data_IF_049961903349
#
_entry.id   IF_049961903349
#
_cell.length_a   1.000
_cell.length_b   1.000
_cell.length_c   1.000
_cell.angle_alpha   90.00
_cell.angle_beta   90.00
_cell.angle_gamma   90.00
#
_symmetry.space_group_name_H-M   'P 1'
#
loop_
_entity.id
_entity.type
_entity.pdbx_description
1 polymer ?
#
# COMPACT_ATOMS: atom_id res chain seq x y z
N UNK A 1 11.09 -44.25 17.67
CA UNK A 1 10.48 -45.41 16.71
C UNK A 1 10.42 -45.64 14.99
N UNK A 2 10.35 -47.09 14.86
CA UNK A 2 10.72 -47.34 13.46
C UNK A 2 9.64 -47.79 12.74
N UNK A 3 8.78 -47.69 11.92
CA UNK A 3 7.60 -48.28 11.02
C UNK A 3 6.81 -47.26 11.56
N UNK A 4 5.04 -47.82 11.24
CA UNK A 4 4.06 -47.31 11.15
C UNK A 4 3.48 -47.17 12.65
N UNK A 5 2.84 -46.40 13.34
CA UNK A 5 1.83 -46.91 14.31
C UNK A 5 0.16 -46.26 14.18
N UNK A 6 -0.94 -47.25 13.84
CA UNK A 6 -1.90 -46.64 14.36
C UNK A 6 -2.89 -46.93 15.39
N UNK A 7 -3.39 -46.32 15.58
CA UNK A 7 -4.43 -46.35 16.90
C UNK A 7 -5.78 -46.29 16.72
N UNK A 8 -6.48 -47.08 16.64
CA UNK A 8 -8.02 -47.30 16.96
C UNK A 8 -8.93 -46.74 17.58
N UNK A 9 -8.93 -45.35 18.34
CA UNK A 9 -9.92 -44.73 19.69
C UNK A 9 -8.99 -43.36 19.32
N UNK A 10 -9.11 -42.94 21.04
CA UNK A 10 -8.67 -41.88 21.33
C UNK A 10 -7.42 -42.10 21.76
N UNK A 11 -6.15 -41.11 21.77
CA UNK A 11 -5.20 -41.39 22.80
C UNK A 11 -4.57 -39.75 23.42
N UNK A 12 -4.31 -39.98 24.67
CA UNK A 12 -4.18 -38.94 25.78
C UNK A 12 -2.93 -38.56 25.26
N UNK A 13 -1.66 -39.04 25.44
CA UNK A 13 -0.68 -38.28 25.38
C UNK A 13 0.55 -39.47 24.27
N UNK A 14 1.33 -39.06 23.57
CA UNK A 14 2.48 -39.61 22.97
C UNK A 14 3.97 -38.93 23.32
N UNK A 15 4.71 -39.46 23.96
CA UNK A 15 5.85 -38.55 24.47
C UNK A 15 7.12 -39.31 23.58
N UNK A 16 7.58 -38.78 22.56
CA UNK A 16 8.97 -39.49 21.74
C UNK A 16 10.56 -38.55 22.41
N UNK A 17 11.61 -39.14 23.22
CA UNK A 17 12.26 -38.95 23.70
C UNK A 17 13.54 -38.02 22.83
N UNK A 18 13.34 -38.85 21.76
CA UNK A 18 14.16 -38.15 20.54
C UNK A 18 13.62 -37.68 19.30
N UNK A 19 14.06 -37.81 18.24
CA UNK A 19 13.52 -37.77 16.91
C UNK A 19 12.43 -38.78 16.55
N UNK A 20 11.45 -38.74 16.03
CA UNK A 20 10.13 -39.48 15.29
C UNK A 20 10.38 -39.86 13.76
N UNK A 21 11.53 -40.65 13.60
CA UNK A 21 11.63 -40.34 11.84
C UNK A 21 10.58 -41.92 11.08
N UNK A 22 10.34 -41.45 9.84
CA UNK A 22 9.93 -42.55 9.04
C UNK A 22 11.24 -43.60 8.76
N UNK A 23 11.01 -44.93 8.38
CA UNK A 23 12.16 -45.58 8.01
C UNK A 23 11.80 -45.78 6.28
N UNK A 24 10.63 -45.85 6.02
CA UNK A 24 9.47 -46.05 4.45
C UNK A 24 9.38 -45.35 4.35
N UNK A 25 8.75 -44.60 2.68
CA UNK A 25 7.74 -43.59 2.96
C UNK A 25 6.57 -43.56 3.11
N UNK A 26 6.05 -45.15 3.37
CA UNK A 26 5.08 -45.19 4.02
C UNK A 26 4.80 -44.98 5.15
N UNK A 27 5.72 -45.23 5.94
CA UNK A 27 5.10 -44.97 7.39
C UNK A 27 4.66 -44.01 7.57
N UNK A 28 4.16 -44.24 8.65
CA UNK A 28 3.07 -42.77 9.46
C UNK A 28 2.62 -43.37 10.37
N UNK A 29 2.05 -42.06 11.45
CA UNK A 29 1.12 -42.33 13.00
C UNK A 29 -0.22 -41.97 12.24
N UNK A 30 -0.87 -42.70 12.59
CA UNK A 30 -2.69 -42.17 12.29
C UNK A 30 -3.04 -42.76 13.80
N UNK A 31 -3.72 -41.79 14.35
CA UNK A 31 -5.02 -41.80 15.12
C UNK A 31 -6.63 -41.69 14.71
N UNK A 32 -7.34 -42.53 14.94
CA UNK A 32 -9.00 -42.49 14.21
C UNK A 32 -9.57 -41.49 15.15
N UNK A 33 -9.21 -41.62 16.39
CA UNK A 33 -10.06 -40.65 17.20
C UNK A 33 -9.18 -39.19 17.92
N UNK A 34 -9.68 -38.59 18.72
CA UNK A 34 -8.32 -37.39 19.54
C UNK A 34 -7.80 -37.62 19.87
N UNK A 35 -6.54 -37.13 19.47
CA UNK A 35 -4.67 -36.64 20.44
C UNK A 35 -4.80 -35.37 21.25
N UNK A 36 -4.94 -35.75 22.41
CA UNK A 36 -4.82 -34.72 23.65
C UNK A 36 -3.11 -33.91 23.30
N UNK A 37 -2.45 -35.00 23.23
CA UNK A 37 -0.47 -33.96 22.85
C UNK A 37 -0.07 -35.12 22.62
N UNK A 38 0.86 -34.75 21.38
CA UNK A 38 2.03 -35.36 20.85
C UNK A 38 3.52 -34.50 21.35
N UNK A 39 4.30 -35.10 21.78
CA UNK A 39 5.78 -34.01 22.16
C UNK A 39 6.99 -34.62 21.58
N UNK A 40 7.48 -34.61 20.95
CA UNK A 40 8.82 -35.36 20.29
C UNK A 40 10.02 -34.05 20.99
N UNK A 41 11.53 -35.13 20.86
CA UNK A 41 12.74 -34.10 21.55
C UNK A 41 12.63 -33.79 23.12
N UNK A 42 11.86 -34.55 23.64
CA UNK A 42 11.84 -34.13 25.33
C UNK A 42 13.28 -34.60 26.17
N UNK A 43 14.37 -35.26 25.41
CA UNK A 43 16.09 -35.29 25.59
C UNK A 43 16.65 -34.31 25.64
N UNK A 44 17.35 -33.76 26.62
CA UNK A 44 18.62 -32.77 26.70
C UNK A 44 19.40 -33.20 25.99
N UNK A 45 19.86 -32.87 24.31
CA UNK A 45 21.02 -33.87 23.66
C UNK A 45 20.97 -32.53 22.87
N UNK A 46 22.76 -32.77 22.83
CA UNK A 46 23.56 -31.30 21.64
C UNK A 46 23.00 -31.99 20.43
N UNK A 47 21.66 -32.59 20.16
CA UNK A 47 21.19 -32.78 18.68
C UNK A 47 20.36 -32.56 18.15
N UNK A 48 20.12 -31.96 17.35
CA UNK A 48 18.67 -31.31 16.74
C UNK A 48 17.70 -32.10 16.22
N UNK A 49 16.47 -32.46 17.33
CA UNK A 49 15.28 -33.92 17.42
C UNK A 49 14.54 -33.73 16.03
N UNK A 50 13.58 -34.40 15.16
CA UNK A 50 13.19 -34.40 14.43
C UNK A 50 11.65 -35.09 14.34
N UNK A 51 10.76 -34.56 14.19
CA UNK A 51 9.59 -34.90 13.52
C UNK A 51 9.57 -34.90 12.05
N UNK A 52 9.88 -36.44 11.80
CA UNK A 52 10.31 -36.88 10.01
C UNK A 52 9.06 -37.54 9.74
N UNK A 53 7.97 -38.20 10.55
CA UNK A 53 7.29 -39.30 10.00
C UNK A 53 5.40 -38.62 10.18
N UNK A 54 5.17 -38.69 8.59
CA UNK A 54 3.66 -37.88 8.63
C UNK A 54 2.53 -38.38 10.17
N UNK A 55 2.26 -37.31 10.33
CA UNK A 55 1.49 -38.28 11.20
C UNK A 55 0.02 -37.55 11.03
N UNK A 56 -1.63 -38.27 11.31
CA UNK A 56 -2.26 -38.10 10.81
C UNK A 56 -3.53 -38.13 12.03
N UNK A 57 -4.30 -37.37 12.63
CA UNK A 57 -4.94 -37.19 13.83
C UNK A 57 -6.49 -37.19 12.82
N UNK A 58 -7.66 -38.12 13.14
CA UNK A 58 -8.94 -37.84 12.08
C UNK A 58 -9.74 -37.01 13.17
N UNK A 59 -9.35 -36.95 14.24
CA UNK A 59 -9.75 -36.05 15.32
C UNK A 59 -9.82 -34.88 15.56
N UNK A 60 -9.52 -34.63 17.38
CA UNK A 60 -9.32 -32.92 17.80
C UNK A 60 -7.42 -33.43 17.66
N UNK A 61 -6.66 -32.55 17.59
CA UNK A 61 -4.75 -32.12 18.52
C UNK A 61 -5.39 -31.09 19.22
N UNK A 62 -4.88 -31.99 20.31
CA UNK A 62 -4.85 -30.63 21.46
C UNK A 62 -3.45 -30.00 21.47
N UNK A 63 -2.33 -30.71 21.89
CA UNK A 63 -0.58 -29.88 21.64
C UNK A 63 -0.51 -30.51 20.40
N UNK A 64 0.74 -29.96 20.25
CA UNK A 64 1.91 -30.71 19.13
C UNK A 64 3.44 -29.90 19.48
N UNK A 65 4.52 -30.33 20.22
CA UNK A 65 5.59 -29.82 20.59
C UNK A 65 6.45 -30.55 19.70
N UNK A 66 7.64 -29.55 19.43
CA UNK A 66 8.49 -30.72 18.25
C UNK A 66 9.89 -29.78 19.00
N UNK A 67 10.72 -29.85 20.18
CA UNK A 67 11.84 -29.42 20.31
C UNK A 67 12.87 -29.84 19.45
N UNK A 68 12.86 -29.33 18.41
CA UNK A 68 13.56 -29.65 16.90
C UNK A 68 12.84 -28.74 15.62
N UNK A 69 12.97 -30.01 14.64
CA UNK A 69 12.16 -29.75 13.45
C UNK A 69 11.17 -30.12 12.98
N UNK A 70 10.03 -30.08 12.53
CA UNK A 70 9.06 -30.85 11.60
C UNK A 70 9.28 -30.80 9.87
N UNK A 71 9.34 -32.00 9.65
CA UNK A 71 9.80 -32.15 7.84
C UNK A 71 9.06 -32.68 7.14
N UNK A 72 8.09 -33.83 7.72
CA UNK A 72 7.10 -34.24 7.44
C UNK A 72 5.55 -33.33 7.75
N UNK A 73 4.77 -34.01 6.83
CA UNK A 73 3.01 -33.41 6.95
C UNK A 73 2.67 -33.98 8.47
N UNK A 74 1.65 -32.86 8.72
CA UNK A 74 0.79 -33.12 9.68
C UNK A 74 -0.87 -32.89 9.47
N UNK A 75 -1.73 -34.01 9.37
CA UNK A 75 -3.22 -33.53 9.34
C UNK A 75 -3.78 -33.70 10.43
N UNK A 76 -4.78 -32.92 10.40
CA UNK A 76 -6.14 -32.86 11.68
C UNK A 76 -7.20 -32.80 10.96
N UNK A 77 -8.18 -33.89 11.80
CA UNK A 77 -9.11 -33.54 10.71
C UNK A 77 -9.96 -32.70 11.60
N UNK A 78 -10.20 -32.35 13.17
CA UNK A 78 -10.73 -31.31 13.55
C UNK A 78 -10.24 -29.83 14.27
N UNK A 79 -10.06 -29.70 15.48
CA UNK A 79 -8.92 -28.83 15.66
C UNK A 79 -7.59 -28.86 16.10
N UNK A 80 -6.96 -28.56 15.72
CA UNK A 80 -5.71 -28.13 16.38
C UNK A 80 -5.82 -27.13 17.48
N UNK A 81 -5.02 -27.29 18.62
CA UNK A 81 -5.26 -25.76 19.94
C UNK A 81 -3.52 -25.41 19.58
N UNK A 82 -2.53 -26.09 20.20
CA UNK A 82 -1.44 -25.51 19.80
C UNK A 82 -0.17 -26.26 19.35
N UNK A 83 0.30 -25.38 18.38
CA UNK A 83 1.36 -26.22 17.95
C UNK A 83 2.63 -25.28 18.72
N UNK A 84 3.58 -25.93 18.70
CA UNK A 84 5.31 -25.32 19.53
C UNK A 84 6.08 -25.91 18.96
N UNK A 85 7.04 -25.60 17.81
CA UNK A 85 8.24 -25.59 17.40
C UNK A 85 9.92 -25.04 17.56
N UNK A 86 10.45 -25.48 17.73
CA UNK A 86 11.74 -24.14 18.37
C UNK A 86 12.69 -25.05 18.57
N UNK A 87 14.30 -24.91 17.88
CA UNK A 87 15.22 -25.23 18.06
C UNK A 87 15.92 -24.24 19.34
N UNK A 88 17.02 -24.83 20.01
CA UNK A 88 18.07 -23.61 21.02
C UNK A 88 18.54 -22.64 20.09
N UNK A 89 18.74 -21.27 20.63
CA UNK A 89 19.05 -20.31 20.08
C UNK A 89 20.75 -20.46 19.56
N UNK A 90 21.09 -21.13 19.88
CA UNK A 90 22.61 -21.54 18.91
C UNK A 90 22.36 -22.04 17.91
N UNK A 91 21.03 -22.57 17.39
CA UNK A 91 20.78 -23.60 16.12
C UNK A 91 19.77 -22.61 15.57
N UNK A 92 19.78 -21.70 15.58
CA UNK A 92 18.73 -20.64 15.16
C UNK A 92 18.82 -20.47 13.85
N UNK A 93 17.79 -19.94 13.00
CA UNK A 93 18.28 -19.91 11.07
C UNK A 93 17.31 -20.72 10.64
N UNK A 94 17.74 -21.96 10.82
CA UNK A 94 17.29 -23.37 10.23
C UNK A 94 15.69 -22.91 10.03
N UNK A 95 15.44 -23.80 9.07
CA UNK A 95 13.88 -24.22 8.91
C UNK A 95 13.30 -25.52 9.59
N UNK A 96 12.50 -24.30 10.66
CA UNK A 96 11.80 -25.30 11.26
C UNK A 96 10.56 -26.30 11.25
N UNK A 97 9.69 -25.56 10.29
CA UNK A 97 8.42 -26.12 9.18
C UNK A 97 8.93 -26.10 8.12
N UNK A 98 9.24 -28.01 7.27
CA UNK A 98 9.13 -27.81 6.26
C UNK A 98 8.02 -28.82 5.81
N UNK A 99 7.34 -29.66 6.16
CA UNK A 99 6.30 -30.30 6.56
C UNK A 99 5.09 -29.58 6.25
N UNK A 100 4.03 -29.77 5.93
CA UNK A 100 2.69 -29.14 5.63
C UNK A 100 1.78 -29.04 7.02
N UNK A 101 1.25 -28.38 7.42
CA UNK A 101 0.30 -28.89 8.40
C UNK A 101 -1.41 -28.33 7.77
N UNK A 102 -2.11 -28.97 8.08
CA UNK A 102 -3.34 -29.10 7.06
C UNK A 102 -4.15 -29.34 8.64
N UNK A 103 -5.47 -28.63 9.01
CA UNK A 103 -6.42 -28.18 9.37
C UNK A 103 -8.01 -28.63 9.25
N UNK A 104 -8.80 -29.68 9.51
CA UNK A 104 -10.34 -29.67 8.80
C UNK A 104 -11.11 -28.51 9.21
N UNK A 105 -10.71 -28.21 10.62
CA UNK A 105 -11.45 -26.86 11.32
C UNK A 105 -10.86 -25.75 11.96
N UNK A 106 -10.32 -25.51 12.83
CA UNK A 106 -9.24 -24.17 13.18
C UNK A 106 -8.20 -24.58 14.04
N UNK A 107 -7.05 -23.66 13.55
CA UNK A 107 -5.99 -23.58 14.12
C UNK A 107 -6.10 -22.49 14.88
N UNK A 108 -5.47 -22.58 17.10
CA UNK A 108 -5.60 -21.77 17.50
C UNK A 108 -4.42 -21.08 17.87
N UNK A 109 -3.27 -21.91 17.77
CA UNK A 109 -1.85 -20.91 17.78
C UNK A 109 -0.67 -21.81 17.39
N UNK A 110 -0.17 -21.20 16.14
CA UNK A 110 1.48 -21.61 15.94
C UNK A 110 2.35 -21.16 16.37
N UNK A 111 3.67 -21.18 17.21
CA UNK A 111 4.68 -20.85 17.45
C UNK A 111 5.71 -22.19 16.89
N UNK A 112 6.81 -20.67 16.34
CA UNK A 112 7.78 -21.19 15.77
C UNK A 112 8.88 -20.37 16.51
N UNK A 113 9.98 -20.96 17.40
CA UNK A 113 11.00 -20.65 18.03
C UNK A 113 12.35 -20.51 17.81
N UNK A 114 13.26 -19.25 16.78
CA UNK A 114 14.41 -19.48 16.32
C UNK A 114 14.90 -20.22 15.43
N UNK A 115 13.46 -19.99 14.24
CA UNK A 115 13.88 -20.42 12.47
C UNK A 115 13.13 -20.13 12.44
N UNK A 116 13.25 -20.78 10.59
CA UNK A 116 12.06 -20.54 9.67
C UNK A 116 10.75 -21.27 9.64
N UNK A 117 10.08 -20.57 8.60
CA UNK A 117 8.49 -21.48 8.04
C UNK A 117 8.53 -21.46 6.55
N UNK A 118 8.79 -22.94 5.99
CA UNK A 118 9.26 -23.36 4.78
C UNK A 118 8.12 -23.66 4.36
N UNK A 119 6.66 -23.65 4.86
CA UNK A 119 5.62 -24.59 4.59
C UNK A 119 4.35 -24.11 4.59
N UNK A 120 3.46 -24.64 4.24
CA UNK A 120 2.06 -24.56 4.41
C UNK A 120 1.29 -24.78 5.48
N UNK A 121 0.99 -23.81 6.11
CA UNK A 121 -0.25 -23.52 7.12
C UNK A 121 -1.70 -23.78 7.10
N UNK A 122 -2.51 -24.60 6.91
CA UNK A 122 -3.95 -24.36 6.35
C UNK A 122 -5.00 -24.94 7.22
N UNK A 123 -5.87 -24.04 7.05
CA UNK A 123 -6.78 -24.61 7.97
C UNK A 123 -8.05 -24.33 6.92
N UNK A 124 -9.67 -25.37 7.75
CA UNK A 124 -10.48 -24.69 6.68
C UNK A 124 -11.33 -23.92 7.46
N UNK A 125 -11.38 -23.20 8.64
CA UNK A 125 -11.80 -22.11 9.25
C UNK A 125 -10.78 -21.08 9.99
N UNK A 126 -10.73 -20.86 11.13
CA UNK A 126 -10.52 -19.72 11.93
C UNK A 126 -8.76 -20.22 11.88
N UNK A 127 -7.53 -19.51 12.05
CA UNK A 127 -6.29 -19.16 12.02
C UNK A 127 -6.29 -18.12 13.77
N UNK A 128 -6.05 -18.70 14.93
CA UNK A 128 -5.95 -17.70 15.88
C UNK A 128 -4.36 -17.08 15.59
N UNK A 129 -3.62 -17.33 16.42
CA UNK A 129 -1.86 -16.79 16.54
C UNK A 129 -1.28 -17.30 15.72
N UNK A 130 -0.38 -17.22 14.91
CA UNK A 130 0.76 -17.21 14.51
C UNK A 130 2.10 -16.76 14.65
N UNK A 131 3.06 -17.18 15.79
CA UNK A 131 4.13 -15.88 15.64
C UNK A 131 5.50 -17.09 15.76
N UNK A 132 6.16 -16.30 14.92
CA UNK A 132 7.80 -16.26 14.84
C UNK A 132 8.58 -15.76 15.59
N UNK A 133 9.55 -16.09 16.07
CA UNK A 133 10.79 -15.79 17.07
C UNK A 133 12.20 -15.65 16.18
N UNK A 134 12.49 -14.83 15.98
CA UNK A 134 14.27 -15.02 15.66
C UNK A 134 14.21 -15.89 14.41
N UNK A 135 13.21 -16.04 13.29
CA UNK A 135 13.41 -16.21 11.89
C UNK A 135 12.29 -15.82 11.16
N UNK A 136 11.95 -16.54 10.02
CA UNK A 136 11.58 -15.86 8.59
C UNK A 136 10.36 -16.50 8.58
N UNK A 137 9.10 -15.69 7.42
CA UNK A 137 8.05 -16.72 6.85
C UNK A 137 9.05 -16.87 5.60
N UNK A 138 9.71 -17.89 4.97
CA UNK A 138 9.93 -17.99 3.56
C UNK A 138 9.30 -17.94 2.78
N UNK A 139 9.82 -17.67 1.48
CA UNK A 139 8.73 -17.38 0.39
C UNK A 139 8.61 -18.94 -0.06
N UNK A 140 6.82 -18.57 -0.75
CA UNK A 140 6.39 -20.33 -1.12
C UNK A 140 5.77 -20.50 -0.27
N UNK A 141 6.31 -20.23 1.94
CA UNK A 141 5.43 -20.46 2.51
C UNK A 141 3.80 -20.20 2.76
N UNK A 142 2.95 -20.82 2.88
CA UNK A 142 1.92 -20.10 3.22
C UNK A 142 0.85 -20.02 4.50
N UNK A 143 0.45 -19.31 5.05
CA UNK A 143 -0.61 -18.98 5.87
C UNK A 143 -1.87 -18.80 5.54
N UNK A 144 -2.97 -20.41 5.22
CA UNK A 144 -4.15 -19.79 5.07
C UNK A 144 -5.34 -20.51 5.92
N UNK A 145 -6.29 -19.34 5.91
CA UNK A 145 -7.63 -19.77 5.95
C UNK A 145 -8.58 -19.90 5.09
N UNK A 146 -9.07 -21.03 4.61
CA UNK A 146 -10.33 -21.25 3.72
C UNK A 146 -11.41 -20.43 3.45
N UNK A 147 -12.11 -20.44 4.71
CA UNK A 147 -13.23 -19.78 4.97
C UNK A 147 -13.55 -19.29 6.15
N UNK A 148 -12.50 -18.78 7.20
CA UNK A 148 -12.94 -18.22 8.18
C UNK A 148 -11.58 -17.13 8.37
N UNK A 149 -11.24 -16.71 9.25
CA UNK A 149 -10.04 -15.64 9.64
C UNK A 149 -8.83 -16.03 10.18
N UNK A 150 -8.04 -15.29 9.65
CA UNK A 150 -6.63 -15.00 10.68
C UNK A 150 -6.55 -14.02 11.67
N UNK A 151 -6.64 -14.41 12.75
CA UNK A 151 -6.65 -12.99 13.88
C UNK A 151 -5.20 -12.55 14.02
N UNK A 152 -4.24 -13.36 13.95
CA UNK A 152 -3.12 -12.33 14.59
C UNK A 152 -1.70 -13.41 14.07
N UNK A 153 -0.98 -12.48 12.87
CA UNK A 153 0.35 -12.89 12.33
C UNK A 153 1.60 -12.42 12.65
N UNK A 154 2.59 -12.44 13.64
CA UNK A 154 3.35 -11.81 14.02
C UNK A 154 5.15 -12.56 13.69
N UNK A 155 5.72 -11.97 13.13
CA UNK A 155 7.05 -11.87 13.18
C UNK A 155 8.27 -11.21 13.73
N UNK A 156 8.82 -12.09 14.69
CA UNK A 156 9.81 -11.03 15.63
C UNK A 156 11.39 -11.57 15.05
N UNK A 157 12.20 -10.16 15.07
CA UNK A 157 13.52 -10.83 14.80
C UNK A 157 13.85 -11.25 13.39
N UNK A 158 12.69 -11.03 11.74
CA UNK A 158 12.86 -11.33 11.23
C UNK A 158 11.80 -11.01 9.98
N UNK A 159 11.81 -11.50 8.90
CA UNK A 159 10.68 -11.34 7.43
C UNK A 159 9.66 -11.83 7.27
N UNK A 160 8.91 -11.31 7.17
CA UNK A 160 7.32 -11.60 6.18
C UNK A 160 7.99 -11.96 4.52
N UNK A 161 8.18 -12.60 4.03
CA UNK A 161 8.27 -13.46 2.58
C UNK A 161 7.29 -14.49 1.80
N UNK A 162 7.09 -15.53 2.79
CA UNK A 162 5.50 -16.11 1.93
C UNK A 162 4.38 -15.10 2.22
N UNK A 163 3.27 -16.02 1.86
CA UNK A 163 1.95 -15.65 1.64
C UNK A 163 1.15 -15.61 3.16
N UNK A 164 -0.27 -14.72 3.51
CA UNK A 164 -0.92 -14.95 4.45
C UNK A 164 -2.26 -14.92 3.79
N UNK A 165 -3.13 -15.35 3.64
CA UNK A 165 -4.58 -15.57 3.07
C UNK A 165 -5.49 -15.98 4.05
N UNK A 166 -6.65 -15.05 3.67
CA UNK A 166 -7.55 -15.02 4.14
C UNK A 166 -8.94 -15.00 3.27
N UNK A 167 -9.04 -14.96 2.14
CA UNK A 167 -9.52 -14.51 0.75
C UNK A 167 -11.17 -14.89 0.85
N UNK A 168 -11.74 -15.38 1.72
CA UNK A 168 -13.07 -15.10 2.56
C UNK A 168 -13.58 -14.47 3.36
N UNK A 169 -12.48 -14.00 4.38
CA UNK A 169 -12.53 -13.36 5.88
C UNK A 169 -11.59 -11.98 6.46
N UNK A 170 -10.94 -12.05 7.27
CA UNK A 170 -10.54 -10.97 8.11
C UNK A 170 -8.94 -11.28 8.19
N UNK A 171 -7.99 -10.56 8.01
CA UNK A 171 -6.97 -10.77 9.05
C UNK A 171 -6.87 -9.74 9.72
N UNK A 172 -7.02 -10.18 10.93
CA UNK A 172 -7.44 -8.73 11.79
C UNK A 172 -5.80 -8.06 12.19
N UNK A 173 -4.63 -8.88 12.77
CA UNK A 173 -3.49 -7.87 12.50
C UNK A 173 -2.07 -8.86 12.00
N UNK A 174 -1.29 -8.00 11.02
CA UNK A 174 -0.28 -8.80 10.86
C UNK A 174 0.77 -7.59 10.58
N UNK A 175 1.92 -8.34 11.60
CA UNK A 175 2.97 -7.58 12.53
C UNK A 175 4.60 -8.18 12.11
N UNK A 176 5.50 -7.04 11.64
CA UNK A 176 7.04 -7.71 11.72
C UNK A 176 7.45 -6.16 12.97
N UNK A 177 8.21 -7.02 13.68
CA UNK A 177 9.08 -6.47 14.95
C UNK A 177 10.48 -6.26 14.48
N UNK A 178 11.19 -5.76 15.55
CA UNK A 178 12.82 -5.75 15.52
C UNK A 178 13.75 -5.74 14.46
N UNK A 179 14.71 -6.67 14.24
CA UNK A 179 15.96 -5.71 13.32
C UNK A 179 15.34 -7.24 12.29
N UNK A 180 15.91 -6.86 10.94
CA UNK A 180 15.04 -8.02 9.45
C UNK A 180 13.52 -7.48 9.19
N UNK A 181 13.11 -6.94 10.13
CA UNK A 181 11.19 -6.98 9.83
C UNK A 181 10.88 -6.30 8.79
N UNK A 182 11.50 -6.62 7.32
CA UNK A 182 10.83 -6.58 6.45
C UNK A 182 9.68 -7.61 6.18
N UNK A 183 9.00 -6.74 4.68
CA UNK A 183 7.50 -7.38 4.15
C UNK A 183 7.95 -7.57 3.05
N UNK A 184 8.42 -8.50 2.30
CA UNK A 184 8.50 -9.06 0.79
C UNK A 184 7.57 -9.99 0.13
N UNK A 185 6.49 -10.41 0.87
CA UNK A 185 5.70 -11.46 0.65
C UNK A 185 4.02 -10.91 0.11
N UNK A 186 3.54 -11.81 0.42
CA UNK A 186 2.05 -11.54 0.37
C UNK A 186 0.94 -11.44 1.04
N UNK A 187 -0.01 -10.28 1.22
CA UNK A 187 -1.08 -10.53 2.49
C UNK A 187 -2.49 -10.35 1.64
N UNK A 188 -3.48 -11.41 1.45
CA UNK A 188 -4.86 -11.29 0.87
C UNK A 188 -5.63 -11.52 1.68
N UNK A 189 -6.59 -10.71 0.95
CA UNK A 189 -7.73 -10.92 2.43
C UNK A 189 -8.63 -10.13 2.06
N UNK A 190 -10.09 -10.37 2.19
CA UNK A 190 -11.52 -9.98 1.86
C UNK A 190 -11.44 -8.54 2.77
N UNK A 191 -10.82 -9.03 4.05
CA UNK A 191 -10.55 -7.21 5.20
C UNK A 191 -9.27 -7.81 5.68
N UNK A 192 -8.82 -6.38 6.07
CA UNK A 192 -8.13 -6.35 6.89
C UNK A 192 -7.99 -5.66 7.79
N UNK A 193 -7.20 -5.81 9.38
CA UNK A 193 -7.65 -4.44 10.55
C UNK A 193 -5.89 -4.34 10.32
N UNK A 194 -4.79 -4.24 10.95
CA UNK A 194 -3.70 -3.31 11.33
C UNK A 194 -2.43 -3.94 11.21
N UNK A 195 -1.77 -3.52 9.98
CA UNK A 195 -0.87 -3.81 9.33
C UNK A 195 0.95 -2.90 9.53
N UNK A 196 1.38 -3.48 10.10
CA UNK A 196 2.47 -3.09 10.63
C UNK A 196 3.48 -3.55 10.54
N UNK A 197 4.36 -2.75 9.83
CA UNK A 197 6.03 -3.15 8.86
C UNK A 197 7.12 -2.52 9.44
N UNK A 198 7.94 -3.06 10.94
CA UNK A 198 8.58 -2.42 10.98
C UNK A 198 9.90 -1.77 10.79
N UNK A 199 10.39 -2.81 9.21
CA UNK A 199 11.08 -2.27 8.37
C UNK A 199 10.77 -1.55 7.38
N UNK A 200 11.36 -2.16 5.48
CA UNK A 200 10.44 -2.30 4.71
C UNK A 200 9.43 -2.83 3.97
N UNK A 201 8.57 -2.03 3.00
CA UNK A 201 7.59 -3.15 2.22
C UNK A 201 8.65 -3.13 1.07
N UNK A 202 9.40 -4.11 0.99
CA UNK A 202 10.08 -4.44 -0.52
C UNK A 202 9.36 -4.01 -1.67
N UNK A 203 9.76 -4.33 -2.66
CA UNK A 203 9.62 -4.18 -4.04
C UNK A 203 9.16 -5.49 -4.55
N UNK A 204 8.85 -6.41 -3.34
CA UNK A 204 8.16 -7.94 -4.20
C UNK A 204 6.90 -7.87 -3.14
N UNK A 205 6.90 -7.20 -1.68
CA UNK A 205 5.96 -7.43 -1.31
C UNK A 205 4.48 -6.70 -1.91
N UNK A 206 3.67 -7.33 -1.57
CA UNK A 206 1.70 -6.87 -2.07
C UNK A 206 0.98 -7.27 -1.12
N UNK A 207 0.28 -6.19 -1.13
CA UNK A 207 -0.87 -6.12 0.12
C UNK A 207 -2.28 -5.66 -0.84
N UNK A 208 -3.00 -7.16 -0.73
CA UNK A 208 -4.50 -7.03 -1.76
C UNK A 208 -5.36 -7.07 -0.46
N UNK A 209 -6.33 -6.10 -0.44
CA UNK A 209 -7.57 -6.17 0.25
C UNK A 209 -8.82 -5.83 -0.42
N UNK A 210 -9.54 -6.76 -0.57
CA UNK A 210 -10.92 -6.39 -1.75
C UNK A 210 -11.41 -5.37 -1.12
N UNK A 211 -11.78 -5.51 0.39
CA UNK A 211 -12.70 -4.36 1.06
C UNK A 211 -12.05 -3.34 1.92
N UNK A 212 -11.92 -4.04 3.19
CA UNK A 212 -11.54 -2.28 4.30
C UNK A 212 -10.12 -2.72 4.60
N UNK A 213 -9.27 -2.12 4.51
CA UNK A 213 -7.96 -2.38 4.91
C UNK A 213 -7.89 -0.81 6.17
N UNK A 214 -7.90 -1.51 7.22
CA UNK A 214 -7.88 -0.01 8.69
C UNK A 214 -6.50 0.61 8.72
N UNK A 215 -5.93 0.06 8.88
CA UNK A 215 -4.25 0.88 9.00
C UNK A 215 -3.26 0.34 8.40
N UNK A 216 -2.34 0.64 7.46
CA UNK A 216 -1.24 0.27 6.84
C UNK A 216 0.02 1.26 7.62
N UNK A 217 0.70 0.77 8.23
CA UNK A 217 2.12 1.57 8.75
C UNK A 217 3.25 0.44 8.81
N UNK A 218 4.15 1.34 7.53
CA UNK A 218 5.82 1.32 7.48
C UNK A 218 6.82 1.83 8.12
N UNK A 219 7.42 1.89 9.25
CA UNK A 219 8.52 2.36 9.95
C UNK A 219 10.22 2.40 9.03
N UNK A 220 10.22 1.70 8.14
CA UNK A 220 11.27 1.92 6.93
C UNK A 220 10.53 2.77 5.74
N UNK A 221 10.74 2.34 4.59
CA UNK A 221 10.34 2.84 3.10
C UNK A 221 9.48 1.99 2.50
N UNK A 222 8.37 2.53 1.73
CA UNK A 222 7.78 1.63 0.73
C UNK A 222 8.57 1.37 -0.46
N UNK A 223 9.45 0.57 -1.18
CA UNK A 223 10.12 0.70 -2.19
C UNK A 223 9.54 0.00 -3.44
N UNK A 224 10.06 0.98 -4.81
CA UNK A 224 9.76 0.67 -5.78
C UNK A 224 9.23 -0.93 -6.33
N UNK A 225 8.01 -1.28 -7.10
CA UNK A 225 7.53 -2.52 -7.36
C UNK A 225 6.79 -3.23 -6.56
N UNK A 226 6.48 -2.25 -5.15
CA UNK A 226 5.89 -2.85 -4.03
C UNK A 226 4.41 -2.35 -4.89
N UNK A 227 3.26 -3.24 -3.97
CA UNK A 227 1.79 -3.02 -4.55
C UNK A 227 1.15 -2.97 -3.44
N UNK A 228 0.32 -2.00 -3.37
CA UNK A 228 -0.79 -1.96 -1.97
C UNK A 228 -1.97 -1.43 -2.88
N UNK A 229 -2.84 -3.23 -2.87
CA UNK A 229 -4.53 -2.80 -3.45
C UNK A 229 -5.18 -2.79 -2.18
N UNK A 230 -6.41 -1.65 -2.19
CA UNK A 230 -7.38 -2.44 -0.52
C UNK A 230 -8.45 -1.24 -1.16
N UNK A 231 -9.58 -2.13 -1.22
CA UNK A 231 -11.04 -1.47 -1.79
C UNK A 231 -11.43 -0.19 -0.41
N UNK A 232 -10.80 -0.30 0.46
CA UNK A 232 -10.60 1.25 1.66
C UNK A 232 -9.23 1.20 2.02
N UNK A 233 -8.73 2.40 2.16
CA UNK A 233 -7.70 2.63 3.52
C UNK A 233 -7.97 3.64 3.55
N UNK A 234 -7.67 3.59 5.44
CA UNK A 234 -8.34 5.07 6.30
C UNK A 234 -7.12 5.51 6.59
N UNK A 235 -6.05 5.03 6.90
CA UNK A 235 -4.63 5.13 7.63
C UNK A 235 -3.59 4.63 6.60
N UNK A 236 -2.54 5.39 5.73
CA UNK A 236 -1.28 5.10 5.59
C UNK A 236 -0.33 6.00 6.12
N UNK A 237 0.18 5.22 7.29
CA UNK A 237 1.82 5.87 7.47
C UNK A 237 3.34 5.52 7.04
N UNK A 238 3.88 6.22 6.51
CA UNK A 238 5.04 5.25 5.71
C UNK A 238 6.27 6.54 6.43
N UNK A 239 6.96 5.95 8.09
CA UNK A 239 7.82 7.13 8.02
C UNK A 239 9.15 7.51 7.02
N UNK A 240 9.47 6.70 6.13
CA UNK A 240 10.43 6.79 5.07
C UNK A 240 10.36 6.86 4.06
N UNK A 241 10.44 6.77 2.73
CA UNK A 241 10.07 7.02 1.48
C UNK A 241 9.07 6.29 0.97
N UNK A 242 8.04 6.92 0.28
CA UNK A 242 7.44 6.38 -0.75
C UNK A 242 7.66 5.98 -2.28
N UNK A 243 7.91 4.89 -2.65
CA UNK A 243 8.24 4.57 -4.19
C UNK A 243 7.32 3.72 -4.60
N UNK A 244 6.42 2.43 -3.92
CA UNK A 244 5.56 1.92 -4.21
C UNK A 244 4.35 2.04 -5.14
N UNK A 245 3.51 1.27 -5.26
CA UNK A 245 2.37 1.72 -5.81
C UNK A 245 1.21 1.61 -5.22
N UNK A 246 0.25 2.59 -5.73
CA UNK A 246 -1.03 2.06 -4.24
C UNK A 246 -2.55 2.79 -5.31
N UNK A 247 -3.08 1.86 -5.01
CA UNK A 247 -4.28 2.08 -5.46
C UNK A 247 -5.56 1.35 -4.16
N UNK A 248 -6.22 2.86 -4.03
CA UNK A 248 -7.06 2.47 -2.84
C UNK A 248 -8.74 3.42 -3.07
N UNK A 249 -9.31 2.72 -2.22
CA UNK A 249 -10.73 3.50 -2.30
C UNK A 249 -11.87 3.39 -3.00
N UNK A 250 -11.64 1.99 -4.01
CA UNK A 250 -12.63 1.68 -4.85
C UNK A 250 -13.71 1.54 -4.43
N UNK A 251 -14.10 1.17 -3.33
CA UNK A 251 -15.75 1.44 -2.49
C UNK A 251 -15.90 2.90 -1.89
N UNK A 252 -14.83 4.06 -1.56
CA UNK A 252 -15.34 5.38 -1.28
C UNK A 252 -16.12 5.69 -0.16
N UNK A 253 -15.91 4.74 1.00
CA UNK A 253 -16.31 4.72 2.14
C UNK A 253 -15.68 5.36 3.49
N UNK A 254 -14.41 5.46 2.95
CA UNK A 254 -13.38 6.34 3.97
C UNK A 254 -12.58 7.30 4.08
N UNK A 255 -12.52 8.43 4.30
CA UNK A 255 -11.41 9.22 3.99
C UNK A 255 -9.78 8.41 4.32
N UNK A 256 -8.36 8.66 3.06
CA UNK A 256 -7.50 8.55 3.32
C UNK A 256 -6.96 9.32 3.93
N UNK A 257 -6.21 8.96 4.98
CA UNK A 257 -5.03 9.67 5.90
C UNK A 257 -3.39 9.08 5.56
N UNK A 258 -3.01 9.80 4.57
CA UNK A 258 -1.55 9.50 3.78
C UNK A 258 -0.44 10.16 4.56
N UNK A 259 0.61 10.18 5.43
CA UNK A 259 1.47 10.37 5.72
C UNK A 259 2.62 10.10 5.42
N UNK A 260 3.75 10.65 4.65
CA UNK A 260 5.06 10.03 4.30
C UNK A 260 5.98 10.93 4.73
N UNK A 261 7.00 10.24 5.70
CA UNK A 261 7.88 11.20 6.42
C UNK A 261 9.18 11.43 5.64
N UNK A 262 9.23 10.46 4.67
CA UNK A 262 10.42 10.93 3.66
C UNK A 262 10.02 11.82 2.27
N UNK A 263 10.52 11.32 0.81
CA UNK A 263 9.98 11.55 -0.04
C UNK A 263 9.14 10.67 -0.68
N UNK A 264 8.38 11.25 -1.50
CA UNK A 264 7.09 10.28 -2.54
C UNK A 264 7.67 10.15 -3.92
N UNK A 265 8.26 9.01 -4.15
CA UNK A 265 8.64 8.87 -5.93
C UNK A 265 7.98 8.07 -6.10
N UNK A 266 6.55 8.03 -6.71
CA UNK A 266 5.93 6.74 -7.27
C UNK A 266 6.45 6.76 -8.68
N UNK A 267 6.39 5.73 -9.58
CA UNK A 267 6.34 5.27 -11.18
C UNK A 267 5.16 6.05 -11.32
N UNK A 268 5.17 6.53 -12.92
CA UNK A 268 4.33 7.46 -12.96
C UNK A 268 2.73 6.23 -13.70
N UNK A 269 1.38 6.59 -13.56
CA UNK A 269 0.42 6.05 -13.55
C UNK A 269 0.26 5.07 -12.36
N UNK A 270 1.10 4.99 -11.04
CA UNK A 270 0.91 4.06 -9.96
C UNK A 270 0.01 4.57 -8.71
N UNK A 271 -0.50 5.74 -8.99
CA UNK A 271 -1.08 6.02 -7.53
C UNK A 271 -2.98 6.50 -8.21
N UNK A 272 -3.72 5.70 -7.44
CA UNK A 272 -4.69 5.78 -7.64
C UNK A 272 -5.74 5.53 -6.45
N UNK A 273 -6.03 7.03 -6.25
CA UNK A 273 -7.11 6.96 -4.75
C UNK A 273 -8.69 7.87 -5.42
N UNK A 274 -9.96 6.73 -4.87
CA UNK A 274 -11.27 6.85 -5.26
C UNK A 274 -11.89 6.83 -3.96
N UNK A 275 -10.88 7.87 -3.03
CA UNK A 275 -11.62 8.01 -1.99
C UNK A 275 -11.09 9.53 -1.25
N UNK A 276 -12.23 10.28 -0.60
CA UNK A 276 -10.98 11.82 -0.38
C UNK A 276 -9.88 11.60 0.33
N UNK A 277 -9.29 12.66 0.23
CA UNK A 277 -7.74 12.12 0.91
C UNK A 277 -7.44 13.10 1.69
N UNK A 278 -6.49 13.29 3.15
CA UNK A 278 -5.40 14.08 3.54
C UNK A 278 -4.46 13.30 2.98
N UNK A 279 -3.29 14.32 3.07
CA UNK A 279 -1.62 14.23 1.98
C UNK A 279 -0.93 14.84 2.89
N UNK A 280 0.32 13.98 3.25
CA UNK A 280 1.11 14.73 4.00
C UNK A 280 2.26 13.87 3.67
N UNK A 281 3.50 15.06 2.76
CA UNK A 281 4.80 14.44 2.58
C UNK A 281 5.76 15.45 3.37
N UNK A 282 6.59 15.03 3.77
CA UNK A 282 7.55 15.68 4.50
C UNK A 282 8.91 16.03 3.69
N UNK A 283 8.97 15.21 3.04
CA UNK A 283 10.29 15.40 1.91
C UNK A 283 9.88 15.90 0.78
N UNK A 284 10.16 15.94 -0.49
CA UNK A 284 9.49 16.09 -1.71
C UNK A 284 8.88 14.84 -2.96
N UNK A 285 7.80 15.54 -3.22
CA UNK A 285 7.12 14.97 -4.20
C UNK A 285 7.59 14.60 -5.61
N UNK A 286 7.96 13.74 -6.39
CA UNK A 286 8.30 12.90 -7.58
C UNK A 286 10.01 13.90 -7.78
N UNK A 287 10.03 13.71 -8.87
CA UNK A 287 11.77 13.82 -9.53
C UNK A 287 11.73 14.13 -10.70
N UNK A 288 12.69 15.57 -11.15
CA UNK A 288 12.29 16.14 -12.30
C UNK A 288 12.62 15.11 -13.41
N UNK A 289 11.92 15.51 -14.89
CA UNK A 289 11.86 14.69 -16.23
C UNK A 289 10.61 13.27 -16.12
N UNK A 290 10.25 13.15 -14.38
CA UNK A 290 9.41 11.91 -14.48
C UNK A 290 8.10 12.46 -13.11
N UNK A 291 7.74 13.33 -13.61
CA UNK A 291 6.09 13.90 -12.15
C UNK A 291 5.66 12.97 -11.88
N UNK A 292 5.47 13.05 -10.44
CA UNK A 292 4.44 11.46 -9.77
C UNK A 292 3.37 12.20 -10.30
N UNK A 293 2.48 10.85 -11.00
CA UNK A 293 0.85 11.27 -11.01
C UNK A 293 0.14 10.56 -9.92
N UNK A 294 -0.52 11.58 -9.40
CA UNK A 294 -1.97 11.27 -8.18
C UNK A 294 -3.08 11.28 -9.13
N UNK A 295 -3.93 10.21 -9.63
CA UNK A 295 -5.20 10.22 -9.69
C UNK A 295 -6.33 10.10 -8.40
N UNK A 296 -7.06 11.07 -8.38
CA UNK A 296 -7.97 11.20 -6.91
C UNK A 296 -9.37 11.69 -7.46
N UNK A 297 -10.10 10.48 -7.29
CA UNK A 297 -11.38 10.29 -7.57
C UNK A 297 -12.48 11.37 -7.11
N UNK A 298 -12.16 11.58 -6.32
CA UNK A 298 -13.37 12.60 -5.10
C UNK A 298 -12.41 13.74 -4.58
N UNK A 299 -12.69 13.98 -3.51
CA UNK A 299 -12.15 14.92 -2.47
C UNK A 299 -11.10 15.54 -2.41
N UNK A 300 -9.96 15.91 -2.81
CA UNK A 300 -8.37 16.18 -1.64
C UNK A 300 -9.06 17.47 -0.69
N UNK A 301 -8.94 16.88 0.82
CA UNK A 301 -9.82 17.65 1.97
C UNK A 301 -7.91 18.67 2.29
N UNK A 302 -6.96 17.89 2.10
CA UNK A 302 -5.86 19.04 2.36
C UNK A 302 -4.59 18.28 1.69
N UNK A 303 -3.66 18.60 1.15
CA UNK A 303 -2.47 18.56 0.83
C UNK A 303 -1.01 18.83 1.41
N UNK A 304 0.09 18.33 1.88
CA UNK A 304 1.35 19.72 2.35
C UNK A 304 2.14 19.09 1.79
N UNK A 305 3.09 19.30 0.97
CA UNK A 305 4.30 19.12 0.85
C UNK A 305 5.45 19.84 1.31
N UNK A 306 6.17 19.46 2.01
CA UNK A 306 7.14 20.06 2.76
C UNK A 306 8.27 20.95 2.01
N UNK A 307 8.82 19.59 0.46
CA UNK A 307 10.04 19.83 -0.21
C UNK A 307 9.16 20.70 -1.64
N UNK A 308 9.76 20.30 -2.69
CA UNK A 308 9.62 20.46 -3.95
C UNK A 308 8.32 19.65 -4.18
N UNK A 309 7.48 19.85 -4.94
CA UNK A 309 6.55 19.26 -5.70
C UNK A 309 6.84 19.11 -7.21
N UNK A 310 7.02 18.16 -8.08
CA UNK A 310 6.82 17.69 -9.09
C UNK A 310 5.79 16.81 -9.24
N UNK A 311 4.94 16.92 -9.38
CA UNK A 311 3.81 16.07 -10.10
C UNK A 311 2.21 16.67 -10.90
N UNK A 312 1.67 15.32 -10.95
CA UNK A 312 0.94 15.91 -11.83
C UNK A 312 -0.77 15.36 -10.95
N UNK A 313 -0.92 16.33 -10.35
CA UNK A 313 -2.02 15.65 -9.36
C UNK A 313 -3.25 16.07 -10.02
N UNK A 314 -4.02 15.07 -10.37
CA UNK A 314 -5.44 14.81 -10.57
C UNK A 314 -6.71 15.02 -10.14
N UNK A 315 -7.31 16.05 -9.68
CA UNK A 315 -8.42 16.01 -8.50
C UNK A 315 -9.74 16.12 -9.09
N UNK A 316 -10.84 14.94 -9.40
CA UNK A 316 -12.04 15.03 -10.08
C UNK A 316 -12.88 15.72 -9.28
N UNK A 317 -13.06 15.92 -8.01
CA UNK A 317 -14.00 17.14 -7.02
C UNK A 317 -13.00 18.08 -6.82
N UNK A 318 -13.12 18.82 -5.50
CA UNK A 318 -12.26 19.61 -4.82
C UNK A 318 -11.54 19.40 -4.26
N UNK A 319 -10.41 20.63 -4.40
CA UNK A 319 -8.88 20.86 -3.77
C UNK A 319 -9.46 21.49 -2.47
N UNK A 320 -9.35 21.09 -0.86
CA UNK A 320 -9.36 21.87 0.41
C UNK A 320 -7.97 22.83 0.16
N UNK A 321 -7.30 22.71 1.36
CA UNK A 321 -5.91 23.17 0.99
C UNK A 321 -4.78 22.62 0.48
N UNK A 322 -4.08 22.81 -0.39
CA UNK A 322 -2.62 22.57 -1.10
C UNK A 322 -1.56 22.98 -0.41
N UNK A 323 -0.53 22.71 0.03
CA UNK A 323 0.31 23.55 0.52
C UNK A 323 1.91 22.70 0.05
N UNK A 324 2.66 23.45 -1.04
CA UNK A 324 3.82 22.72 -1.20
C UNK A 324 5.29 23.87 -1.13
N UNK A 325 6.41 23.10 -0.72
CA UNK A 325 7.30 24.05 -1.00
C UNK A 325 8.08 24.69 -1.66
N UNK A 326 8.11 24.02 -2.78
CA UNK A 326 8.09 25.00 -4.18
C UNK A 326 7.50 23.63 -5.53
N UNK A 327 6.87 24.16 -6.40
CA UNK A 327 6.44 23.89 -7.20
C UNK A 327 6.84 23.73 -8.89
N UNK A 328 7.08 22.82 -8.98
CA UNK A 328 8.08 22.80 -10.80
C UNK A 328 7.35 21.34 -11.69
N UNK A 329 7.57 21.63 -12.78
CA UNK A 329 7.32 20.73 -14.01
C UNK A 329 5.94 20.61 -13.22
N UNK A 330 4.71 20.79 -13.25
CA UNK A 330 3.70 19.94 -12.13
C UNK A 330 2.45 20.22 -12.93
N UNK A 331 1.23 19.18 -13.03
CA UNK A 331 0.04 20.04 -13.79
C UNK A 331 -1.25 19.58 -12.53
N UNK A 332 -1.91 20.61 -11.96
CA UNK A 332 -3.05 20.57 -10.95
C UNK A 332 -4.06 20.72 -11.73
N UNK A 333 -4.72 19.84 -11.39
CA UNK A 333 -6.48 19.96 -12.31
C UNK A 333 -7.45 19.60 -10.82
N UNK A 334 -8.71 20.46 -11.04
CA UNK A 334 -10.02 20.28 -10.08
C UNK A 334 -10.76 20.37 -10.94
N UNK A 335 -12.04 19.18 -10.40
CA UNK A 335 -13.19 19.23 -11.34
C UNK A 335 -13.84 20.35 -11.24
N UNK A 336 -13.78 20.67 -9.57
CA UNK A 336 -14.92 21.78 -8.60
C UNK A 336 -13.70 23.06 -8.52
N UNK A 337 -14.11 23.44 -7.29
CA UNK A 337 -13.76 24.62 -6.61
C UNK A 337 -12.29 23.84 -5.76
N UNK A 338 -11.51 25.24 -5.80
CA UNK A 338 -9.70 25.21 -4.41
C UNK A 338 -10.07 26.54 -3.71
N UNK A 339 -10.30 25.65 -2.89
CA UNK A 339 -10.18 26.48 -1.83
C UNK A 339 -9.08 27.16 -1.26
N UNK A 340 -7.96 27.10 -1.44
CA UNK A 340 -6.42 27.71 -1.00
C UNK A 340 -5.58 26.58 -1.67
N UNK A 341 -4.28 27.43 -2.78
CA UNK A 341 -3.35 27.23 -3.07
C UNK A 341 -2.48 27.94 -2.36
N UNK A 342 -0.90 27.49 -1.53
CA UNK A 342 -0.18 28.01 -1.30
C UNK A 342 1.07 27.38 -1.73
N UNK A 343 2.09 28.41 -1.98
CA UNK A 343 3.40 27.80 -2.96
C UNK A 343 4.87 28.57 -2.50
N UNK A 344 5.34 28.06 -1.16
CA UNK A 344 6.24 28.88 -0.05
C UNK A 344 7.03 29.28 -1.52
N UNK A 345 7.74 28.74 -2.41
CA UNK A 345 8.78 29.40 -2.94
C UNK A 345 8.40 29.28 -4.61
N UNK A 346 9.32 29.35 -5.52
CA UNK A 346 9.09 29.20 -6.75
C UNK A 346 7.88 28.32 -7.61
N UNK A 347 6.86 28.87 -8.05
CA UNK A 347 6.48 28.35 -9.16
C UNK A 347 7.10 28.29 -10.70
N UNK A 348 7.47 27.34 -11.43
CA UNK A 348 7.88 27.11 -12.61
C UNK A 348 7.21 25.90 -13.65
N UNK A 349 7.01 26.13 -14.47
CA UNK A 349 6.78 25.37 -15.85
C UNK A 349 5.67 24.42 -15.17
N UNK A 350 4.40 25.37 -14.91
CA UNK A 350 3.68 24.58 -14.03
C UNK A 350 2.36 24.58 -14.46
N UNK A 351 1.22 23.64 -14.83
CA UNK A 351 -0.33 24.33 -15.08
C UNK A 351 -1.11 24.26 -13.57
N UNK A 352 -1.66 24.86 -13.14
CA UNK A 352 -3.19 25.17 -12.62
C UNK A 352 -4.55 25.28 -13.20
N UNK A 353 -5.27 24.46 -12.78
CA UNK A 353 -6.79 24.61 -13.69
C UNK A 353 -7.77 24.24 -12.81
N UNK A 354 -8.59 25.04 -12.16
CA UNK A 354 -9.85 25.05 -11.85
C UNK A 354 -11.00 24.43 -12.19
N UNK A 355 -12.19 23.67 -12.84
CA UNK A 355 -13.21 23.22 -13.24
C UNK A 355 -12.88 22.92 -14.44
N UNK A 356 -12.60 21.38 -14.59
CA UNK A 356 -12.47 20.43 -15.55
C UNK A 356 -11.85 19.28 -14.30
N UNK A 357 -12.89 18.60 -15.00
CA UNK A 357 -12.29 17.00 -14.19
C UNK A 357 -12.32 16.15 -15.48
N UNK A 358 -11.60 14.77 -15.29
CA UNK A 358 -10.78 13.84 -16.25
C UNK A 358 -12.93 13.14 -15.97
N UNK A 359 -12.54 12.10 -17.18
CA UNK A 359 -13.81 11.89 -18.13
C UNK A 359 -13.90 10.04 -17.04
N UNK A 360 -15.70 9.51 -17.54
CA UNK A 360 -15.29 8.86 -16.92
C UNK A 360 -14.60 7.25 -16.42
N UNK A 361 -13.46 7.74 -17.80
CA UNK A 361 -12.90 6.73 -18.31
C UNK A 361 -11.58 7.11 -17.33
N UNK A 362 -11.24 8.47 -16.57
CA UNK A 362 -10.55 8.71 -15.73
C UNK A 362 -8.82 9.58 -16.33
N UNK A 363 -9.37 9.28 -17.60
CA UNK A 363 -8.15 10.29 -18.63
C UNK A 363 -8.61 11.67 -18.94
N UNK A 364 -7.91 12.87 -19.79
CA UNK A 364 -8.25 13.63 -20.35
C UNK A 364 -8.34 13.49 -22.35
N UNK A 365 -9.09 13.64 -22.84
CA UNK A 365 -9.04 13.64 -23.89
C UNK A 365 -7.85 13.57 -24.46
N UNK A 366 -7.15 12.76 -25.80
CA UNK A 366 -6.19 13.10 -26.35
C UNK A 366 -6.06 13.44 -27.65
N UNK A 367 -7.22 13.22 -28.35
CA UNK A 367 -7.88 13.96 -29.81
C UNK A 367 -9.22 14.54 -29.20
N UNK A 368 -9.88 15.30 -30.55
CA UNK A 368 -10.84 16.20 -30.57
C UNK A 368 -11.40 15.34 -31.18
N UNK A 369 -11.84 14.18 -31.91
CA UNK A 369 -12.80 13.05 -32.34
C UNK A 369 -12.51 11.84 -31.44
N UNK A 370 -12.01 12.29 -30.10
CA UNK A 370 -12.55 11.31 -29.00
C UNK A 370 -13.63 12.19 -28.67
N UNK A 371 -14.82 12.20 -28.39
CA UNK A 371 -15.47 12.34 -27.24
C UNK A 371 -15.17 11.59 -25.98
N UNK A 372 -14.14 12.09 -25.71
CA UNK A 372 -14.20 12.27 -23.92
C UNK A 372 -15.00 11.58 -23.22
N UNK A 373 -15.79 10.55 -22.31
CA UNK A 373 -16.50 10.30 -21.58
C UNK A 373 -16.84 10.87 -20.30
N UNK A 374 -17.21 12.26 -20.95
CA UNK A 374 -17.82 12.56 -20.14
C UNK A 374 -17.10 13.88 -19.56
N UNK A 375 -15.93 14.68 -19.68
CA UNK A 375 -15.54 15.96 -19.89
C UNK A 375 -16.08 17.14 -19.99
N UNK A 376 -16.24 17.66 -18.99
CA UNK A 376 -16.89 19.22 -18.89
C UNK A 376 -16.23 20.31 -18.24
N UNK A 377 -16.39 21.66 -18.82
CA UNK A 377 -16.20 22.61 -18.52
C UNK A 377 -16.78 23.12 -17.44
N UNK A 378 -16.49 23.54 -16.31
CA UNK A 378 -17.82 24.44 -15.49
C UNK A 378 -17.20 25.41 -14.66
N UNK A 379 -17.94 26.33 -14.37
CA UNK A 379 -17.45 27.60 -13.07
C UNK A 379 -17.12 26.91 -11.75
N UNK A 380 -15.45 27.22 -11.61
CA UNK A 380 -15.27 26.65 -10.31
C UNK A 380 -13.91 27.52 -10.02
N UNK A 381 -13.86 28.05 -8.67
CA UNK A 381 -13.72 29.36 -8.00
C UNK A 381 -12.10 28.63 -7.56
N UNK A 382 -10.92 29.33 -7.48
CA UNK A 382 -9.73 29.79 -6.59
C UNK A 382 -10.28 30.61 -5.86
N UNK A 383 -9.82 29.90 -4.48
CA UNK A 383 -10.80 30.87 -3.37
C UNK A 383 -9.09 32.14 -3.12
N UNK A 384 -7.99 31.37 -3.07
CA UNK A 384 -6.70 31.84 -2.60
C UNK A 384 -5.87 31.32 -3.23
N UNK A 385 -4.95 31.96 -3.87
CA UNK A 385 -3.65 31.57 -4.00
C UNK A 385 -2.21 32.61 -3.81
N UNK A 386 -1.37 31.73 -3.36
CA UNK A 386 -0.18 32.57 -3.05
C UNK A 386 1.05 32.02 -3.66
N UNK A 387 1.95 32.67 -4.07
CA UNK A 387 3.27 31.77 -4.49
C UNK A 387 4.27 32.80 -3.84
N UNK A 388 5.37 32.45 -3.79
CA UNK A 388 7.28 33.42 -3.86
C UNK A 388 6.95 34.29 -4.94
N UNK A 389 7.06 33.49 -6.24
CA UNK A 389 7.18 34.17 -7.57
C UNK A 389 6.47 32.82 -8.31
N UNK A 390 6.87 33.44 -9.84
CA UNK A 390 5.99 32.28 -10.55
C UNK A 390 7.10 32.85 -12.16
N UNK A 391 7.49 31.87 -12.72
CA UNK A 391 7.90 31.26 -14.25
C UNK A 391 6.94 30.33 -14.66
N UNK A 392 7.44 31.24 -16.61
CA UNK A 392 6.57 30.18 -16.99
C UNK A 392 5.56 29.33 -16.81
N UNK A 393 4.54 29.50 -16.40
CA UNK A 393 3.48 29.06 -15.64
C UNK A 393 1.89 29.75 -16.26
N UNK A 394 1.33 28.77 -16.09
CA UNK A 394 -0.59 29.17 -16.40
C UNK A 394 -1.04 28.85 -14.90
N UNK A 395 -2.04 29.48 -14.82
CA UNK A 395 -3.21 29.42 -13.54
C UNK A 395 -4.18 29.57 -14.45
N UNK A 396 -5.43 29.01 -14.59
CA UNK A 396 -6.65 29.37 -14.52
C UNK A 396 -7.92 28.53 -13.97
N UNK A 397 -9.09 29.50 -13.75
CA UNK A 397 -10.23 29.27 -13.20
C UNK A 397 -11.53 29.33 -13.85
N UNK A 398 -12.06 28.16 -14.05
CA UNK A 398 -13.12 28.65 -14.69
C UNK A 398 -14.39 29.47 -14.45
N UNK A 399 -14.28 30.15 -12.83
CA UNK A 399 -15.06 30.94 -12.01
C UNK A 399 -13.98 31.49 -11.69
N UNK A 400 -13.89 32.30 -10.59
CA UNK A 400 -13.42 33.56 -10.14
C UNK A 400 -12.20 33.34 -9.49
N UNK A 401 -11.23 34.19 -9.34
CA UNK A 401 -10.15 33.89 -8.89
C UNK A 401 -9.73 35.32 -7.75
N UNK A 402 -10.37 34.76 -6.42
CA UNK A 402 -11.09 35.85 -5.47
C UNK A 402 -9.32 36.58 -4.94
N UNK A 403 -8.61 35.67 -4.51
CA UNK A 403 -7.50 36.36 -4.24
C UNK A 403 -6.04 35.69 -4.76
N UNK A 404 -5.08 36.34 -5.53
CA UNK A 404 -3.60 35.74 -6.05
C UNK A 404 -2.81 36.95 -5.51
N UNK A 405 -1.86 36.09 -4.82
CA UNK A 405 -0.40 37.31 -3.73
C UNK A 405 0.90 36.62 -4.86
N UNK A 406 1.51 37.20 -5.29
CA UNK A 406 3.24 36.94 -5.50
C UNK A 406 4.05 37.91 -4.72
N UNK A 407 4.56 37.04 -3.95
CA UNK A 407 5.81 37.88 -3.29
C UNK A 407 7.10 38.23 -3.88
N UNK A 408 7.27 37.87 -5.32
CA UNK A 408 8.47 38.02 -5.95
C UNK A 408 7.80 38.65 -7.58
N UNK A 409 8.68 38.30 -8.80
CA UNK A 409 8.25 38.76 -10.07
C UNK A 409 7.48 37.69 -10.64
N UNK A 410 6.67 37.86 -11.47
CA UNK A 410 5.70 37.23 -12.25
C UNK A 410 6.23 37.03 -13.70
N UNK A 411 6.77 36.08 -14.37
CA UNK A 411 7.64 35.93 -15.61
C UNK A 411 7.21 35.20 -16.29
N UNK A 412 6.87 35.62 -17.77
CA UNK A 412 5.83 34.60 -19.01
C UNK A 412 5.48 33.72 -18.79
N UNK A 413 4.50 34.17 -17.86
CA UNK A 413 3.18 33.65 -17.03
C UNK A 413 1.72 34.17 -16.89
N UNK A 414 1.00 33.44 -16.73
CA UNK A 414 -0.32 33.98 -17.01
C UNK A 414 -1.78 33.48 -16.04
N UNK A 415 -2.39 34.82 -15.66
CA UNK A 415 -2.89 34.27 -14.71
C UNK A 415 -4.35 34.83 -15.28
N UNK A 416 -5.39 33.63 -15.18
CA UNK A 416 -6.90 34.00 -15.20
C UNK A 416 -8.08 33.42 -14.89
N UNK A 417 -9.06 34.42 -14.67
CA UNK A 417 -10.40 34.30 -13.66
C UNK A 417 -11.57 33.71 -15.02
N UNK A 418 -12.43 32.95 -15.07
CA UNK A 418 -13.64 32.51 -16.09
C UNK A 418 -12.88 32.11 -17.44
N UNK A 419 -11.81 31.21 -17.09
CA UNK A 419 -11.04 30.21 -18.36
C UNK A 419 -11.03 28.93 -17.96
N UNK A 420 -12.03 27.94 -18.96
CA UNK A 420 -11.71 26.49 -18.58
C UNK A 420 -10.59 25.76 -19.81
N UNK A 421 -9.34 25.33 -19.72
CA UNK A 421 -8.46 24.88 -20.58
C UNK A 421 -9.23 23.81 -20.75
N UNK A 422 -9.06 23.54 -22.22
CA UNK A 422 -9.80 22.39 -22.93
C UNK A 422 -9.07 20.90 -22.25
N UNK A 423 -9.52 19.65 -22.60
CA UNK A 423 -9.37 18.46 -21.86
C UNK A 423 -8.06 17.79 -22.93
N UNK A 424 -7.83 18.05 -23.96
CA UNK A 424 -7.09 17.83 -25.27
C UNK A 424 -5.76 18.75 -24.80
N UNK A 425 -5.93 19.88 -24.51
CA UNK A 425 -4.27 20.76 -24.22
C UNK A 425 -4.09 20.57 -22.86
N UNK A 426 -4.98 20.25 -21.64
CA UNK A 426 -4.39 19.52 -20.15
C UNK A 426 -3.32 18.33 -20.82
N UNK A 427 -4.26 17.41 -21.39
CA UNK A 427 -3.46 16.13 -22.29
C UNK A 427 -2.32 16.28 -22.56
N UNK A 428 -2.00 17.07 -23.64
CA UNK A 428 -1.25 17.49 -24.16
C UNK A 428 0.76 17.75 -23.03
N UNK A 429 0.00 19.17 -22.20
CA UNK A 429 0.59 19.04 -21.01
C UNK A 429 1.43 18.38 -20.30
N UNK A 430 0.33 17.26 -19.71
CA UNK A 430 0.44 15.88 -19.01
C UNK A 430 1.42 15.01 -20.03
N UNK A 431 1.79 15.07 -20.95
CA UNK A 431 2.38 14.51 -21.94
C UNK A 431 4.09 14.84 -21.56
N UNK A 432 4.33 15.95 -21.76
CA UNK A 432 5.64 16.44 -21.30
C UNK A 432 5.84 16.44 -19.87
N UNK A 433 7.20 16.25 -19.82
CA UNK A 433 8.16 15.92 -18.90
C UNK A 433 8.60 17.24 -18.27
N UNK A 434 8.69 18.41 -18.95
CA UNK A 434 9.19 19.65 -18.92
C UNK A 434 8.00 20.66 -19.44
N UNK A 435 6.79 20.42 -18.94
CA UNK A 435 5.66 20.98 -19.08
C UNK A 435 6.16 23.07 -19.14
N UNK A 436 5.78 23.61 -20.09
CA UNK A 436 5.49 24.80 -19.91
C UNK A 436 6.65 25.33 -20.70
N UNK A 437 7.93 24.35 -20.41
CA UNK A 437 9.12 25.34 -20.46
C UNK A 437 9.55 25.84 -21.99
N UNK A 438 8.61 25.85 -22.64
CA UNK A 438 8.95 26.94 -23.93
C UNK A 438 7.65 27.68 -23.95
N UNK A 439 7.93 28.94 -25.24
CA UNK A 439 6.70 29.68 -25.41
C UNK A 439 5.48 29.30 -26.29
N UNK A 440 6.06 27.79 -27.17
CA UNK A 440 5.24 27.27 -27.79
C UNK A 440 4.58 26.53 -26.95
N UNK A 441 4.58 25.69 -26.25
CA UNK A 441 3.95 24.75 -25.18
C UNK A 441 2.89 25.96 -24.63
N UNK A 442 3.55 27.20 -24.09
CA UNK A 442 2.65 27.96 -23.31
C UNK A 442 1.58 28.48 -23.98
N UNK A 443 1.88 28.78 -25.34
CA UNK A 443 0.81 29.74 -26.15
C UNK A 443 0.37 28.29 -26.85
N UNK A 444 0.02 26.87 -26.78
CA UNK A 444 -0.64 26.05 -27.08
C UNK A 444 -1.61 25.38 -25.74
N UNK A 445 -0.99 25.27 -24.75
CA UNK A 445 -1.99 25.16 -23.59
C UNK A 445 -3.30 26.49 -23.48
N UNK A 446 -2.81 27.53 -23.87
CA UNK A 446 -3.62 28.83 -23.62
C UNK A 446 -4.32 28.46 -24.69
N UNK A 447 -4.27 28.26 -26.01
CA UNK A 447 -4.84 29.10 -26.99
C UNK A 447 -5.92 27.57 -27.73
N UNK A 448 -5.77 26.44 -27.27
CA UNK A 448 -5.53 25.40 -27.83
C UNK A 448 -5.61 25.18 -29.24
N UNK A 449 -5.81 23.97 -29.36
CA UNK A 449 -5.50 23.71 -31.13
C UNK A 449 -6.48 24.01 -32.03
N UNK A 450 -7.16 25.32 -31.85
CA UNK A 450 -8.51 25.66 -32.75
C UNK A 450 -9.58 25.03 -32.38
N UNK A 451 -10.00 24.12 -31.29
CA UNK A 451 -10.91 23.46 -31.84
C UNK A 451 -11.57 22.01 -30.79
N UNK A 452 -10.80 22.18 -29.15
CA UNK A 452 -11.40 21.78 -28.18
C UNK A 452 -12.44 22.40 -27.99
N UNK A 453 -13.76 21.38 -27.70
CA UNK A 453 -15.10 21.42 -27.53
C UNK A 453 -15.53 22.14 -26.09
N UNK A 454 -14.90 21.99 -24.82
CA UNK A 454 -14.66 22.10 -23.63
C UNK A 454 -13.85 23.82 -23.29
N UNK A 455 -13.17 24.02 -23.91
CA UNK A 455 -12.25 25.09 -23.91
C UNK A 455 -13.68 26.58 -23.69
N UNK A 456 -13.67 26.81 -22.51
CA UNK A 456 -14.87 27.92 -22.69
C UNK A 456 -14.41 28.78 -21.46
N UNK A 457 -15.26 29.94 -21.97
CA UNK A 457 -14.83 31.47 -21.11
C UNK A 457 -16.53 31.55 -20.07
N UNK A 458 -16.73 32.01 -19.44
CA UNK A 458 -17.05 32.51 -18.45
C UNK A 458 -17.18 34.07 -17.83
N UNK A 459 -18.46 34.17 -17.01
CA UNK A 459 -18.06 36.15 -17.11
C UNK A 459 -17.52 35.63 -15.82
N UNK A 460 -16.42 35.93 -15.10
CA UNK A 460 -15.81 36.11 -14.09
C UNK A 460 -15.21 37.58 -13.40
N UNK A 461 -14.44 36.90 -12.33
CA UNK A 461 -13.70 38.28 -11.65
C UNK A 461 -12.54 37.74 -11.04
N UNK A 462 -11.36 38.61 -11.68
CA UNK A 462 -10.00 38.45 -10.94
C UNK A 462 -10.20 39.33 -9.60
N UNK A 463 -10.56 38.89 -8.20
CA UNK A 463 -10.99 40.28 -7.49
C UNK A 463 -9.94 40.98 -6.74
N UNK A 464 -9.02 40.40 -6.33
CA UNK A 464 -7.64 41.19 -5.96
C UNK A 464 -6.21 40.28 -6.41
N UNK A 465 -5.75 41.14 -6.98
CA UNK A 465 -4.39 41.19 -7.39
C UNK A 465 -3.32 42.02 -6.53
N UNK A 466 -2.32 41.02 -6.16
CA UNK A 466 -1.41 41.94 -5.18
C UNK A 466 -0.16 40.81 -6.12
N UNK A 467 1.17 41.58 -6.89
CA UNK A 467 2.13 41.38 -7.13
C UNK A 467 2.99 42.20 -6.27
N UNK A 468 4.52 42.02 -5.51
CA UNK A 468 5.54 42.60 -5.40
C UNK A 468 6.61 42.74 -6.52
N UNK A 469 6.81 43.87 -7.00
CA UNK A 469 7.54 44.42 -7.77
C UNK A 469 9.47 43.69 -7.33
N UNK A 470 10.24 43.81 -8.06
CA UNK A 470 11.33 43.05 -8.06
C UNK A 470 12.48 44.92 -7.62
N UNK A 471 12.90 44.10 -6.33
CA UNK A 471 13.70 45.81 -5.54
C UNK A 471 14.58 46.09 -6.69
N UNK A 472 14.59 47.18 -7.34
CA UNK A 472 15.00 48.19 -8.08
C UNK A 472 16.40 48.33 -8.03
N UNK A 473 17.66 47.33 -8.22
CA UNK A 473 18.89 46.97 -7.94
C UNK A 473 19.74 48.29 -8.21
N UNK A 474 19.79 49.34 -7.24
CA UNK A 474 20.64 50.69 -7.14
C UNK A 474 22.24 50.59 -8.06
#
# INVERSE_FOLDING_TARGET
>A
MTGSLQVMGNVGTITISLSLNAQNPTDQLVITGNLTSLTVGTANTVAIHTLNLPVSVQGDLGTLTVNGRMLSALSVGGTLRTVTIGVDVAEAGVDLLTGNITVGDSLTSLTLNNGNLAADVVTGRNIGTVNLRNGNINTGAVIASLYGNVQSVSVTGGAMNGEIRAAMGKVSTLTTTGPGADFGGILAAQSAGTVTIAGNLLGTGMIDVDRDLSSLTVQGSVLSGADIEAGSLRTFNVTGNLAGDLDVGLMGITTLSLTVGGNWTPAPGTVQIDSDATITVRGTLGVVGTPAVISLGRTLTTMNVTGQAIMHLLVDRHIGNLTVGSLRDSVITSGFDMTSLTINGLMQNSLIQAGISRGDDGVFATTLAGLDEGETSRLATIGRMSTKGMASSIVASGGNLTNFTSSASVTDSSISSGLVLGSVNIATVLADGTPLASAGERNTARRGNGAATDLMLYRSDLANLSLTAPAARG
#
